data_IF_702243745847
#
_entry.id   IF_702243745847
#
_cell.length_a   1.000
_cell.length_b   1.000
_cell.length_c   1.000
_cell.angle_alpha   90.00
_cell.angle_beta   90.00
_cell.angle_gamma   90.00
#
_symmetry.space_group_name_H-M   'P 1'
#
loop_
_entity.id
_entity.type
_entity.pdbx_description
1 polymer ?
#
# COMPACT_ATOMS: atom_id res chain seq x y z
N UNK A 1 22.48 16.41 24.74
CA UNK A 1 21.04 16.07 25.06
C UNK A 1 20.20 15.55 24.43
N UNK A 2 19.86 13.83 24.77
CA UNK A 2 18.93 13.29 23.90
C UNK A 2 17.41 13.90 24.20
N UNK A 3 16.75 14.20 23.25
CA UNK A 3 15.22 14.08 23.22
C UNK A 3 14.66 13.36 21.95
N UNK A 4 14.35 12.47 21.78
CA UNK A 4 13.36 11.50 21.29
C UNK A 4 12.39 12.45 20.30
N UNK A 5 12.50 11.52 19.05
CA UNK A 5 11.69 11.57 18.29
C UNK A 5 10.51 10.02 18.48
N UNK A 6 9.23 11.04 19.00
CA UNK A 6 8.33 10.62 19.21
C UNK A 6 7.04 10.04 18.14
N UNK A 7 7.30 8.36 17.99
CA UNK A 7 6.59 7.99 16.75
C UNK A 7 5.11 8.17 17.25
N UNK A 8 4.34 9.12 16.25
CA UNK A 8 3.08 9.49 16.06
C UNK A 8 2.53 8.80 14.11
N UNK A 9 3.42 7.79 14.00
CA UNK A 9 2.98 6.77 12.71
C UNK A 9 2.63 5.78 13.34
N UNK A 10 1.89 5.17 14.51
CA UNK A 10 1.34 4.46 15.10
C UNK A 10 0.20 4.64 14.82
N UNK A 11 -1.00 5.62 14.32
CA UNK A 11 -2.53 5.52 15.04
C UNK A 11 -2.98 4.49 13.81
N UNK A 12 -2.98 5.12 12.41
CA UNK A 12 -3.66 4.46 11.34
C UNK A 12 -3.30 3.04 11.60
N UNK A 13 -2.73 2.22 12.46
CA UNK A 13 -2.75 0.67 11.64
C UNK A 13 -3.56 -0.09 13.21
N UNK A 14 -3.99 0.76 14.05
CA UNK A 14 -4.80 0.04 15.45
C UNK A 14 -5.91 -0.38 15.00
N UNK A 15 -6.61 -0.17 13.67
CA UNK A 15 -7.87 -0.16 13.58
C UNK A 15 -8.70 -1.29 13.13
N UNK A 16 -7.75 -2.19 12.21
CA UNK A 16 -8.27 -3.32 11.76
C UNK A 16 -7.64 -4.38 12.29
N UNK A 17 -8.54 -5.42 13.39
CA UNK A 17 -7.78 -5.98 13.72
C UNK A 17 -6.76 -6.09 14.89
N UNK A 18 -6.72 -5.92 15.85
CA UNK A 18 -5.91 -6.66 16.87
C UNK A 18 -4.84 -8.11 16.39
N UNK A 19 -4.00 -7.72 15.62
CA UNK A 19 -2.61 -8.73 15.53
C UNK A 19 -1.44 -7.55 15.04
N UNK A 20 -0.63 -6.84 15.89
CA UNK A 20 0.31 -6.58 15.58
C UNK A 20 1.58 -7.37 16.47
N UNK A 21 2.11 -8.35 15.79
CA UNK A 21 3.60 -8.29 16.11
C UNK A 21 4.31 -7.42 15.27
N UNK A 22 4.95 -7.46 15.74
CA UNK A 22 5.81 -6.07 15.69
C UNK A 22 6.58 -6.18 14.31
N UNK A 23 5.59 -6.05 13.16
CA UNK A 23 6.85 -5.86 11.92
C UNK A 23 7.42 -4.48 11.94
N UNK A 24 8.69 -5.02 11.81
CA UNK A 24 9.64 -3.69 12.33
C UNK A 24 9.74 -2.79 10.08
N UNK A 25 8.52 -2.87 9.45
CA UNK A 25 8.95 -2.74 8.09
C UNK A 25 7.61 -1.93 8.34
N UNK A 26 7.67 -0.37 8.27
CA UNK A 26 6.86 0.41 8.24
C UNK A 26 7.29 1.76 7.08
N UNK A 27 6.53 1.93 5.95
CA UNK A 27 6.51 3.13 5.16
C UNK A 27 7.00 4.49 6.21
N UNK A 28 8.46 4.69 6.09
CA UNK A 28 8.87 6.15 6.82
C UNK A 28 7.98 7.11 5.92
N UNK A 29 7.20 7.98 6.78
CA UNK A 29 6.73 9.09 6.48
C UNK A 29 7.32 10.50 7.02
N UNK A 30 7.91 11.71 6.27
CA UNK A 30 8.40 12.27 6.34
C UNK A 30 7.19 13.40 6.23
N UNK A 31 7.13 14.68 7.22
CA UNK A 31 6.30 15.78 6.81
C UNK A 31 4.39 15.37 7.28
N UNK A 32 4.47 14.66 8.04
CA UNK A 32 2.91 13.96 8.43
C UNK A 32 2.01 15.15 9.00
N UNK A 33 1.04 15.00 7.95
CA UNK A 33 -0.11 15.88 8.10
C UNK A 33 -1.48 15.02 8.64
N UNK A 34 -1.52 14.91 9.86
CA UNK A 34 -2.77 13.47 10.16
C UNK A 34 -4.03 14.77 10.66
N UNK A 35 -5.11 14.67 10.10
CA UNK A 35 -6.19 15.59 10.80
C UNK A 35 -7.46 14.33 10.78
N UNK A 36 -7.86 13.70 12.16
CA UNK A 36 -9.20 13.25 12.82
C UNK A 36 -10.00 14.05 13.43
N UNK A 37 -11.04 13.48 12.90
CA UNK A 37 -12.15 14.15 13.30
C UNK A 37 -13.41 13.77 14.43
N UNK A 38 -14.00 14.34 15.07
CA UNK A 38 -15.07 13.64 15.43
C UNK A 38 -14.88 12.41 16.68
N UNK A 39 -13.74 12.25 16.72
CA UNK A 39 -13.00 11.06 18.25
C UNK A 39 -13.46 11.44 19.34
N UNK A 40 -14.60 10.60 20.17
CA UNK A 40 -15.10 10.52 21.62
C UNK A 40 -14.87 9.39 22.53
N UNK A 41 -14.57 9.47 23.60
CA UNK A 41 -14.30 8.62 24.24
C UNK A 41 -15.93 8.40 25.38
N UNK A 42 -16.27 7.36 25.22
CA UNK A 42 -15.91 5.90 25.05
C UNK A 42 -16.76 6.15 23.72
N UNK A 43 -15.84 5.62 22.95
CA UNK A 43 -16.60 5.28 21.28
C UNK A 43 -17.46 4.99 20.78
N UNK A 44 -18.77 5.77 19.91
CA UNK A 44 -20.02 5.40 19.91
C UNK A 44 -19.59 5.17 18.67
N UNK A 45 -20.43 4.37 18.11
CA UNK A 45 -20.59 4.44 16.51
C UNK A 45 -21.05 5.24 15.78
N UNK A 46 -19.78 6.28 15.92
CA UNK A 46 -19.84 7.40 14.29
C UNK A 46 -18.69 7.34 13.62
N UNK A 47 -18.81 8.02 12.28
CA UNK A 47 -18.05 8.35 11.61
C UNK A 47 -17.34 9.21 11.89
N UNK A 48 -15.87 9.03 11.98
CA UNK A 48 -14.91 9.51 12.09
C UNK A 48 -13.90 10.16 10.94
N UNK A 49 -14.29 11.28 10.31
CA UNK A 49 -13.89 12.31 9.39
C UNK A 49 -11.77 11.79 9.63
N UNK A 50 -11.47 11.33 8.27
CA UNK A 50 -10.12 11.21 8.47
C UNK A 50 -9.20 11.68 7.40
N UNK A 51 -7.92 12.78 7.68
CA UNK A 51 -7.31 12.68 6.44
C UNK A 51 -5.95 12.97 7.01
N UNK A 52 -5.31 12.12 5.89
CA UNK A 52 -3.69 11.54 5.96
C UNK A 52 -2.63 12.22 4.97
N UNK A 53 -2.00 12.96 4.88
CA UNK A 53 -0.96 13.71 3.90
C UNK A 53 0.46 13.55 4.92
N UNK A 54 1.27 12.83 3.42
CA UNK A 54 2.34 12.59 3.93
C UNK A 54 3.41 12.59 2.74
N UNK A 55 4.81 12.42 3.05
CA UNK A 55 5.90 12.21 1.58
C UNK A 55 6.81 11.21 2.27
N UNK A 56 6.72 10.17 1.67
CA UNK A 56 7.66 9.27 1.57
C UNK A 56 9.34 9.28 1.99
N UNK A 57 9.96 8.65 2.51
CA UNK A 57 11.12 8.47 2.80
C UNK A 57 11.73 7.57 1.44
N UNK A 58 12.38 8.09 0.53
CA UNK A 58 12.36 8.11 -1.27
C UNK A 58 11.67 8.95 -1.94
N UNK A 59 11.24 9.89 -1.67
CA UNK A 59 10.21 10.65 -2.18
C UNK A 59 8.84 10.31 -2.47
N UNK A 60 8.35 11.53 -3.43
CA UNK A 60 6.59 11.42 -3.39
C UNK A 60 5.42 11.64 -2.32
N UNK A 61 4.37 11.51 -2.52
CA UNK A 61 3.44 11.85 -1.71
C UNK A 61 2.28 10.68 -1.46
N UNK A 62 1.97 10.38 -0.50
CA UNK A 62 0.80 9.66 -0.22
C UNK A 62 -0.08 10.41 0.41
N UNK A 63 -1.43 10.00 0.46
CA UNK A 63 -2.62 11.13 0.45
C UNK A 63 -3.76 9.75 1.10
N UNK A 64 -4.33 9.84 2.17
CA UNK A 64 -5.45 9.34 2.49
C UNK A 64 -6.83 9.77 2.93
N UNK A 65 -7.80 9.47 2.48
CA UNK A 65 -8.85 10.76 2.87
C UNK A 65 -10.12 10.05 2.67
N UNK A 66 -11.17 9.85 4.22
CA UNK A 66 -12.07 9.48 4.13
C UNK A 66 -12.86 9.21 5.87
N UNK A 67 -13.63 8.46 6.22
CA UNK A 67 -13.86 7.97 7.45
C UNK A 67 -13.76 6.30 8.04
N UNK A 68 -13.59 6.50 9.22
CA UNK A 68 -13.57 5.27 10.08
C UNK A 68 -14.47 5.20 11.12
N UNK A 69 -15.17 4.18 11.16
CA UNK A 69 -15.94 4.18 12.77
C UNK A 69 -15.16 3.29 13.49
N UNK A 70 -14.90 3.57 14.62
CA UNK A 70 -13.90 3.17 15.09
C UNK A 70 -14.59 1.70 16.05
N UNK A 71 -15.97 1.96 16.36
CA UNK A 71 -17.06 0.89 17.16
C UNK A 71 -16.92 -0.35 16.44
N UNK A 72 -17.24 0.03 15.38
CA UNK A 72 -18.15 -0.72 14.13
C UNK A 72 -16.70 -1.41 13.41
N UNK A 73 -15.33 -0.70 13.25
CA UNK A 73 -14.26 -0.99 12.59
C UNK A 73 -14.97 -1.09 10.95
N UNK A 74 -15.98 -0.35 10.80
CA UNK A 74 -16.19 -0.09 9.54
C UNK A 74 -15.42 0.51 8.67
N UNK A 75 -15.27 1.26 7.64
CA UNK A 75 -14.19 2.77 6.64
C UNK A 75 -15.11 2.57 5.16
N UNK A 76 -14.43 3.71 4.97
CA UNK A 76 -14.27 4.00 3.47
C UNK A 76 -13.69 5.33 3.18
N UNK A 77 -12.37 4.66 2.84
CA UNK A 77 -11.35 5.99 2.46
C UNK A 77 -10.45 5.75 0.74
N UNK A 78 -10.11 6.96 0.19
CA UNK A 78 -9.29 6.93 -0.76
C UNK A 78 -7.50 6.68 -0.40
N UNK A 79 -6.61 5.87 -0.90
CA UNK A 79 -5.59 6.58 -1.01
C UNK A 79 -4.94 6.72 -2.39
N UNK A 80 -4.48 7.67 -1.88
CA UNK A 80 -3.35 7.97 -3.15
C UNK A 80 -1.90 8.20 -3.07
N UNK A 81 -1.01 7.68 -4.27
CA UNK A 81 0.26 7.07 -4.01
C UNK A 81 0.61 8.42 -4.94
N UNK A 82 1.85 9.03 -5.05
CA UNK A 82 2.50 9.41 -6.12
C UNK A 82 3.78 9.53 -6.30
N UNK A 83 4.22 9.38 -7.37
CA UNK A 83 6.11 9.37 -7.61
C UNK A 83 6.74 8.71 -6.43
N UNK A 84 6.55 7.67 -5.28
CA UNK A 84 7.37 7.19 -4.67
C UNK A 84 7.74 6.07 -4.72
N UNK A 85 9.43 6.31 -4.43
CA UNK A 85 10.05 5.27 -4.99
C UNK A 85 9.90 3.93 -4.85
N UNK A 86 9.90 2.57 -5.11
CA UNK A 86 9.12 1.81 -5.50
C UNK A 86 10.10 0.73 -4.02
N UNK A 87 11.42 1.13 -4.03
CA UNK A 87 12.38 0.58 -2.58
C UNK A 87 11.95 0.57 -1.25
N UNK A 88 10.95 2.05 -1.27
CA UNK A 88 10.08 2.19 -0.09
C UNK A 88 9.14 1.09 0.23
N UNK A 89 8.65 0.24 -0.18
CA UNK A 89 8.02 -0.47 -0.34
C UNK A 89 8.81 -2.37 -0.19
N UNK A 90 9.41 -2.14 -0.12
CA UNK A 90 10.35 -3.59 -0.47
C UNK A 90 10.32 -4.27 0.93
N UNK A 91 10.08 -3.91 2.02
CA UNK A 91 9.66 -5.23 3.02
C UNK A 91 8.21 -5.55 2.82
N UNK A 92 7.62 -5.07 2.36
CA UNK A 92 6.48 -5.55 1.38
C UNK A 92 6.35 -6.57 0.25
N UNK A 93 7.43 -6.32 -0.66
CA UNK A 93 7.38 -7.11 -1.63
C UNK A 93 8.56 -8.31 -1.81
N UNK A 94 9.44 -8.13 -0.96
CA UNK A 94 10.40 -9.30 -0.95
C UNK A 94 10.39 -10.26 -0.52
N UNK A 95 9.67 -10.87 0.00
CA UNK A 95 9.22 -12.38 -0.16
C UNK A 95 8.72 -13.07 -1.76
N UNK A 96 8.01 -11.63 -2.67
CA UNK A 96 7.24 -12.05 -3.53
C UNK A 96 8.42 -11.74 -4.52
N UNK A 97 9.49 -11.09 -4.87
CA UNK A 97 10.34 -10.03 -5.25
C UNK A 97 11.82 -10.73 -5.27
N UNK A 98 12.91 -11.47 -6.38
CA UNK A 98 13.68 -11.80 -5.62
C UNK A 98 14.49 -10.87 -6.48
N UNK A 99 14.41 -9.99 -7.89
CA UNK A 99 15.14 -8.91 -8.41
C UNK A 99 15.63 -8.24 -7.46
N UNK A 100 16.90 -7.65 -8.11
CA UNK A 100 17.31 -6.17 -6.98
C UNK A 100 16.75 -5.37 -7.51
N UNK A 101 16.37 -4.67 -7.21
CA UNK A 101 15.21 -3.54 -8.24
C UNK A 101 16.07 -2.59 -7.41
N UNK A 102 17.03 -1.83 -8.36
CA UNK A 102 17.49 -0.56 -8.48
C UNK A 102 16.84 0.74 -8.41
N UNK A 103 15.72 0.63 -8.86
CA UNK A 103 15.15 2.53 -9.05
C UNK A 103 13.78 1.96 -9.58
N UNK A 104 13.08 3.11 -9.26
CA UNK A 104 11.74 3.09 -10.09
C UNK A 104 10.46 3.85 -8.92
N UNK A 105 9.32 4.00 -9.83
CA UNK A 105 8.48 4.81 -9.11
C UNK A 105 7.13 4.33 -9.12
N UNK A 106 6.23 4.37 -7.93
CA UNK A 106 5.08 3.85 -8.04
C UNK A 106 4.27 5.08 -7.71
N UNK A 107 2.70 5.12 -8.83
CA UNK A 107 1.79 6.03 -7.98
C UNK A 107 0.18 4.79 -8.18
N UNK A 108 -0.40 4.88 -7.48
CA UNK A 108 -1.27 4.31 -6.62
C UNK A 108 -2.65 4.85 -6.73
N UNK A 109 -4.08 4.99 -7.51
CA UNK A 109 -4.98 5.03 -7.05
C UNK A 109 -6.08 3.94 -6.95
N UNK A 110 -6.69 3.89 -4.64
CA UNK A 110 -7.80 3.02 -4.33
C UNK A 110 -8.67 4.03 -4.07
N UNK A 111 -9.98 3.08 -3.82
CA UNK A 111 -10.93 3.32 -2.78
C UNK A 111 -10.74 2.25 -1.85
N UNK A 112 -10.88 2.25 -0.59
CA UNK A 112 -11.03 1.24 0.32
C UNK A 112 -12.03 0.95 1.43
N UNK A 113 -12.66 0.26 0.71
CA UNK A 113 -14.15 -0.07 1.60
C UNK A 113 -13.80 -1.24 2.56
N UNK A 114 -14.16 -1.04 3.73
CA UNK A 114 -14.36 -2.39 4.94
C UNK A 114 -16.29 -1.76 5.16
N UNK A 115 -16.95 -2.98 5.39
CA UNK A 115 -18.44 -3.31 5.45
C UNK A 115 -18.29 -4.72 6.16
N UNK A 116 -19.15 -4.87 7.62
CA UNK A 116 -19.64 -6.18 7.71
C UNK A 116 -18.40 -6.56 7.41
N UNK A 117 -17.11 -6.53 8.54
CA UNK A 117 -15.95 -7.44 7.73
C UNK A 117 -15.64 -7.76 6.37
N UNK A 118 -16.13 -7.68 5.49
CA UNK A 118 -15.79 -7.43 4.35
C UNK A 118 -15.06 -5.77 3.63
N UNK A 119 -13.29 -6.62 2.50
CA UNK A 119 -12.80 -5.78 2.25
C UNK A 119 -13.23 -5.81 1.21
N UNK A 120 -13.14 -4.28 0.28
CA UNK A 120 -13.17 -4.46 -0.64
C UNK A 120 -12.38 -3.04 -1.85
N UNK A 121 -11.38 -3.22 -2.69
CA UNK A 121 -10.54 -2.60 -2.72
C UNK A 121 -9.80 -2.53 -4.32
N UNK A 122 -11.32 -2.11 -4.91
CA UNK A 122 -10.57 -1.71 -6.50
C UNK A 122 -9.22 -0.33 -6.23
N UNK A 123 -8.40 -0.82 -7.35
CA UNK A 123 -6.89 0.21 -7.55
C UNK A 123 -6.85 0.64 -9.20
N UNK A 124 -5.81 1.40 -9.38
CA UNK A 124 -4.95 1.16 -10.75
C UNK A 124 -3.49 1.74 -9.92
N UNK A 125 -2.64 0.69 -10.10
CA UNK A 125 -0.85 0.92 -9.75
C UNK A 125 -0.72 1.29 -11.03
N UNK A 126 0.36 2.43 -10.88
CA UNK A 126 1.50 2.06 -12.02
C UNK A 126 2.65 2.34 -11.45
N UNK A 127 3.73 1.74 -12.52
CA UNK A 127 4.91 1.58 -12.36
C UNK A 127 5.79 2.03 -13.44
N UNK A 128 6.84 2.86 -12.82
CA UNK A 128 7.78 4.01 -14.02
C UNK A 128 8.76 3.85 -13.59
N UNK A 129 9.80 3.71 -15.04
CA UNK A 129 10.96 3.83 -15.15
C UNK A 129 12.08 2.83 -13.94
N UNK A 130 11.44 1.44 -14.13
CA UNK A 130 11.85 0.56 -13.17
C UNK A 130 13.29 0.10 -13.62
N UNK A 131 14.21 -0.08 -13.15
CA UNK A 131 15.71 -0.77 -13.48
C UNK A 131 15.90 -1.47 -12.43
N UNK A 132 16.45 -2.77 -12.70
CA UNK A 132 16.85 -3.87 -11.93
C UNK A 132 18.09 -3.99 -12.18
N UNK A 133 19.27 -4.26 -11.08
CA UNK A 133 20.79 -3.75 -11.21
C UNK A 133 21.37 -5.01 -12.01
N UNK A 134 21.25 -6.58 -12.64
CA UNK A 134 21.50 -7.26 -13.34
C UNK A 134 20.45 -7.79 -14.55
N UNK A 135 18.88 -7.29 -14.64
CA UNK A 135 17.75 -7.81 -14.81
C UNK A 135 17.72 -9.23 -14.83
N UNK A 136 18.35 -9.89 -13.68
CA UNK A 136 18.23 -11.43 -12.87
C UNK A 136 16.90 -11.08 -11.57
N UNK A 137 16.58 -12.39 -11.51
CA UNK A 137 15.24 -13.04 -10.29
C UNK A 137 14.13 -12.61 -11.07
N UNK A 138 12.85 -12.34 -9.97
CA UNK A 138 12.04 -12.42 -10.71
C UNK A 138 10.94 -11.03 -9.82
N UNK A 139 10.00 -10.59 -10.64
CA UNK A 139 8.85 -10.02 -9.70
C UNK A 139 7.69 -10.47 -9.89
N UNK A 140 6.93 -10.89 -8.99
CA UNK A 140 6.21 -11.36 -8.55
C UNK A 140 6.10 -12.91 -9.87
N UNK A 141 6.96 -13.89 -9.68
CA UNK A 141 7.14 -14.99 -10.83
C UNK A 141 7.04 -14.80 -11.54
N UNK A 142 7.28 -13.31 -12.18
CA UNK A 142 8.00 -12.99 -13.57
C UNK A 142 9.20 -13.01 -13.82
N UNK A 143 10.02 -13.36 -14.29
CA UNK A 143 11.27 -13.18 -15.12
C UNK A 143 11.42 -11.40 -15.30
N UNK A 144 12.20 -11.30 -14.35
CA UNK A 144 12.65 -9.50 -14.03
C UNK A 144 12.97 -9.01 -15.90
N UNK A 145 13.58 -9.76 -16.85
CA UNK A 145 14.50 -9.46 -17.89
C UNK A 145 13.12 -9.12 -18.86
N UNK A 146 11.79 -9.62 -18.49
CA UNK A 146 10.06 -9.94 -19.59
C UNK A 146 10.05 -8.40 -19.20
N UNK A 147 9.44 -8.46 -17.70
CA UNK A 147 9.06 -7.10 -17.06
C UNK A 147 9.81 -5.93 -17.87
N UNK A 148 11.22 -5.86 -17.51
CA UNK A 148 11.83 -4.75 -18.43
C UNK A 148 11.60 -4.53 -19.33
N UNK A 149 11.28 -5.65 -20.29
CA UNK A 149 11.27 -5.67 -22.01
C UNK A 149 9.78 -5.07 -22.02
N UNK A 150 9.00 -5.21 -21.31
CA UNK A 150 7.30 -4.80 -21.37
C UNK A 150 7.50 -3.21 -20.99
N UNK A 151 8.18 -2.73 -20.41
CA UNK A 151 8.18 -1.72 -19.44
C UNK A 151 8.54 -0.29 -20.94
N UNK A 152 9.79 -0.77 -21.41
CA UNK A 152 10.70 -0.34 -22.96
C UNK A 152 9.57 -0.11 -23.76
N UNK A 153 8.37 -1.20 -24.27
CA UNK A 153 7.90 -1.46 -25.04
C UNK A 153 6.46 -0.16 -24.89
N UNK A 154 6.48 -0.40 -23.48
CA UNK A 154 5.34 0.57 -23.44
C UNK A 154 6.06 1.82 -22.62
N UNK A 155 7.23 2.26 -23.01
CA UNK A 155 7.84 3.71 -23.11
C UNK A 155 7.61 4.24 -20.88
N UNK A 156 8.15 3.05 -20.56
CA UNK A 156 8.89 2.80 -19.54
C UNK A 156 7.69 3.06 -18.19
N UNK A 157 6.44 2.42 -18.53
CA UNK A 157 5.77 3.16 -17.84
C UNK A 157 4.39 1.55 -18.26
N UNK A 158 4.01 1.34 -17.06
CA UNK A 158 3.17 0.16 -17.05
C UNK A 158 2.11 0.37 -15.84
N UNK A 159 0.76 0.26 -16.67
CA UNK A 159 -0.39 0.83 -15.52
C UNK A 159 -1.46 -0.94 -15.75
N UNK A 160 -1.85 -1.07 -14.55
CA UNK A 160 -2.27 -2.08 -14.14
C UNK A 160 -3.58 -1.64 -13.19
N UNK A 161 -4.85 -2.34 -13.44
CA UNK A 161 -5.92 -2.47 -12.55
C UNK A 161 -5.86 -3.48 -11.78
N UNK A 162 -6.28 -3.33 -10.65
CA UNK A 162 -6.54 -4.63 -9.46
C UNK A 162 -8.00 -4.47 -8.75
N UNK A 163 -8.25 -5.74 -8.63
CA UNK A 163 -9.58 -5.20 -7.03
C UNK A 163 -9.54 -6.65 -6.58
N UNK A 164 -9.21 -6.22 -4.90
CA UNK A 164 -9.22 -6.89 -4.03
C UNK A 164 -10.60 -7.02 -2.96
N UNK A 165 -10.81 -8.38 -2.94
CA UNK A 165 -12.09 -8.83 -2.34
C UNK A 165 -11.80 -9.89 -1.27
N UNK A 166 -12.00 -9.95 0.12
CA UNK A 166 -11.99 -10.75 1.36
C UNK A 166 -12.59 -10.54 2.15
N UNK A 167 -12.73 -11.88 3.28
CA UNK A 167 -13.14 -11.46 4.35
C UNK A 167 -11.88 -11.14 5.42
N UNK A 168 -12.11 -9.85 5.87
CA UNK A 168 -10.82 -9.67 6.98
C UNK A 168 -10.58 -10.88 8.66
N UNK A 169 -11.47 -11.38 8.91
CA UNK A 169 -11.66 -12.23 9.76
C UNK A 169 -10.91 -13.95 9.53
N UNK A 170 -10.88 -13.82 8.34
CA UNK A 170 -10.54 -15.27 8.15
C UNK A 170 -9.01 -15.39 8.11
N UNK A 171 -8.95 -16.28 8.87
CA UNK A 171 -7.58 -16.50 9.71
C UNK A 171 -6.30 -16.77 8.61
N UNK A 172 -6.73 -17.12 7.56
CA UNK A 172 -6.06 -17.76 5.91
C UNK A 172 -6.09 -16.77 5.16
N UNK A 173 -6.70 -15.25 6.12
CA UNK A 173 -6.49 -14.31 4.66
C UNK A 173 -5.47 -13.02 5.63
N UNK A 174 -4.31 -13.38 4.61
CA UNK A 174 -3.61 -12.17 4.54
C UNK A 174 -3.57 -11.22 3.68
N UNK A 175 -4.09 -9.59 4.09
CA UNK A 175 -4.49 -8.91 3.20
C UNK A 175 -3.20 -8.26 2.19
N UNK A 176 -1.89 -8.59 2.79
CA UNK A 176 -0.73 -8.29 2.03
C UNK A 176 -0.83 -9.21 1.12
N UNK A 177 -0.75 -10.39 1.36
CA UNK A 177 -0.32 -11.20 0.28
C UNK A 177 -2.03 -11.61 -0.97
N UNK A 178 -2.53 -11.38 -0.29
CA UNK A 178 -3.87 -11.18 -1.19
C UNK A 178 -3.64 -10.27 -2.20
N UNK A 179 -3.34 -8.64 -1.72
CA UNK A 179 -2.76 -7.91 -2.88
C UNK A 179 -1.60 -7.74 -3.57
N UNK A 180 -0.70 -8.59 -3.27
CA UNK A 180 0.27 -9.01 -4.26
C UNK A 180 -0.16 -9.84 -5.74
N UNK A 181 -1.12 -10.76 -4.93
CA UNK A 181 -1.60 -11.98 -5.89
C UNK A 181 -2.22 -10.78 -6.41
N UNK A 182 -3.03 -10.66 -6.51
CA UNK A 182 -3.73 -9.66 -7.40
C UNK A 182 -3.12 -8.92 -8.41
N UNK A 183 -2.24 -8.25 -7.86
CA UNK A 183 -1.62 -7.39 -8.56
C UNK A 183 -0.77 -8.05 -9.79
N UNK A 184 0.18 -9.07 -9.25
CA UNK A 184 0.92 -10.04 -9.99
C UNK A 184 0.04 -10.63 -11.09
N UNK A 185 -1.36 -11.26 -10.75
CA UNK A 185 -2.59 -11.63 -11.77
C UNK A 185 -3.09 -10.40 -12.76
N UNK A 186 -3.16 -9.11 -12.27
CA UNK A 186 -3.13 -8.51 -13.08
C UNK A 186 -2.66 -7.60 -13.89
N UNK A 187 -0.84 -7.91 -13.63
CA UNK A 187 0.74 -7.68 -14.21
C UNK A 187 0.72 -8.55 -15.82
N UNK A 188 0.08 -10.11 -14.90
CA UNK A 188 0.14 -11.50 -16.08
C UNK A 188 -0.51 -10.86 -17.31
N UNK A 189 -2.12 -10.17 -17.13
CA UNK A 189 -2.75 -9.81 -18.07
C UNK A 189 -2.24 -8.91 -18.84
N UNK A 190 -1.16 -8.26 -18.49
CA UNK A 190 -0.99 -7.01 -19.32
C UNK A 190 1.06 -7.42 -20.22
N UNK A 191 0.97 -8.74 -19.71
CA UNK A 191 1.84 -9.30 -20.44
C UNK A 191 1.80 -10.32 -21.78
N UNK A 192 0.26 -10.66 -21.74
CA UNK A 192 0.27 -11.45 -22.45
C UNK A 192 -0.43 -10.14 -24.04
#
# INVERSE_FOLDING_TARGET
MKKWSILLGIIVVILIGGYLGLSYYGVKLNEIDLEMKEIQYPFHSARSPVDLKGKADGGGEIVAKGWINLKTKEMETSLSVREVDVRVFEPYYRKTVTAEIDSGYIAMDSRIGLKEKMIDVPGKLELTRLHVKEGKGAVFWIPADKLISLLKEKGDRIQISFHLKGKIEDPKFSLQEALLTQIALSLLKVLK
#
